data_IF_807020177219
#
_entry.id   IF_807020177219
#
_cell.length_a   1.000
_cell.length_b   1.000
_cell.length_c   1.000
_cell.angle_alpha   90.00
_cell.angle_beta   90.00
_cell.angle_gamma   90.00
#
_symmetry.space_group_name_H-M   'P 1'
#
loop_
_entity.id
_entity.type
_entity.pdbx_description
1 polymer ?
#
# COMPACT_ATOMS: atom_id res chain seq x y z
N UNK A 1 -27.13 44.75 3.58
CA UNK A 1 -26.45 43.92 2.30
C UNK A 1 -25.15 42.82 2.91
N UNK A 2 -24.25 43.23 3.62
CA UNK A 2 -23.35 42.86 3.89
C UNK A 2 -23.57 41.50 4.57
N UNK A 3 -25.13 41.49 5.70
CA UNK A 3 -25.47 40.24 6.18
C UNK A 3 -25.49 39.13 5.44
N UNK A 4 -26.27 39.31 4.08
CA UNK A 4 -26.74 38.07 3.07
C UNK A 4 -25.25 37.69 2.21
N UNK A 5 -24.60 38.71 1.88
CA UNK A 5 -23.27 38.11 1.29
C UNK A 5 -22.30 37.31 2.25
N UNK A 6 -22.40 37.63 3.59
CA UNK A 6 -21.42 36.82 4.29
C UNK A 6 -22.06 35.23 4.72
N UNK A 7 -23.90 35.02 4.65
CA UNK A 7 -24.27 34.46 4.55
C UNK A 7 -23.93 33.26 3.45
N UNK A 8 -24.36 33.79 2.36
CA UNK A 8 -24.25 32.73 1.09
C UNK A 8 -22.79 32.73 0.97
N UNK A 9 -21.91 33.82 0.94
CA UNK A 9 -20.39 32.90 1.03
C UNK A 9 -20.15 32.12 1.54
N UNK A 10 -20.17 32.32 3.31
CA UNK A 10 -19.81 31.65 3.93
C UNK A 10 -20.24 29.71 4.04
N UNK A 11 -21.42 30.06 3.72
CA UNK A 11 -22.54 28.19 3.34
C UNK A 11 -21.44 27.95 2.63
N UNK A 12 -21.34 28.65 1.18
CA UNK A 12 -20.67 28.14 -0.32
C UNK A 12 -19.30 27.82 0.03
N UNK A 13 -18.66 28.31 0.54
CA UNK A 13 -17.15 28.04 0.92
C UNK A 13 -17.12 26.93 2.39
N UNK A 14 -18.04 26.78 3.43
CA UNK A 14 -17.83 25.50 3.86
C UNK A 14 -18.45 24.42 3.26
N UNK A 15 -19.46 24.30 2.57
CA UNK A 15 -20.04 23.15 1.08
C UNK A 15 -18.43 22.69 0.50
N UNK A 16 -17.90 23.63 -0.12
CA UNK A 16 -17.30 23.21 -1.03
C UNK A 16 -15.81 22.80 0.09
N UNK A 17 -15.52 23.45 0.87
CA UNK A 17 -14.78 22.33 1.57
C UNK A 17 -14.76 21.13 2.18
N UNK A 18 -16.55 21.26 2.51
CA UNK A 18 -16.85 19.43 2.70
C UNK A 18 -16.82 18.55 1.67
N UNK A 19 -17.03 19.37 0.35
CA UNK A 19 -16.94 18.78 -0.31
C UNK A 19 -15.68 17.84 -1.35
N UNK A 20 -14.55 18.76 -1.18
CA UNK A 20 -13.40 18.61 -1.60
C UNK A 20 -12.95 17.41 -0.35
N UNK A 21 -13.35 17.94 0.74
CA UNK A 21 -12.60 16.89 1.67
C UNK A 21 -12.91 15.67 1.90
N UNK A 22 -14.40 15.51 1.20
CA UNK A 22 -14.79 13.93 0.73
C UNK A 22 -14.93 13.42 -0.63
N UNK A 23 -14.28 14.14 -1.41
CA UNK A 23 -13.73 13.67 -2.78
C UNK A 23 -12.01 13.63 -2.86
N UNK A 24 -11.54 14.12 -2.21
CA UNK A 24 -9.73 14.28 -1.81
C UNK A 24 -9.37 13.29 -1.00
N UNK A 25 -10.16 12.78 0.07
CA UNK A 25 -9.82 12.15 0.90
C UNK A 25 -10.62 10.88 1.48
N UNK A 26 -11.91 10.84 0.82
CA UNK A 26 -12.53 9.98 0.97
C UNK A 26 -12.02 8.53 -0.17
N UNK A 27 -12.25 7.43 -0.10
CA UNK A 27 -12.25 6.66 -0.64
C UNK A 27 -12.96 5.93 -1.48
N UNK A 28 -14.78 6.30 -0.92
CA UNK A 28 -16.05 5.62 -1.97
C UNK A 28 -16.33 6.82 -2.68
N UNK A 29 -15.84 8.38 -2.42
CA UNK A 29 -16.18 8.83 -3.60
C UNK A 29 -15.29 8.63 -4.47
N UNK A 30 -13.69 7.82 -4.88
CA UNK A 30 -13.11 7.41 -5.73
C UNK A 30 -13.17 6.48 -6.63
N UNK A 31 -14.45 5.42 -6.05
CA UNK A 31 -15.08 4.79 -6.73
C UNK A 31 -16.19 5.73 -8.41
N UNK A 32 -16.44 6.78 -8.14
CA UNK A 32 -17.39 7.32 -9.19
C UNK A 32 -16.57 8.94 -9.80
N UNK A 33 -15.82 9.15 -9.19
CA UNK A 33 -15.35 10.67 -9.51
C UNK A 33 -13.52 10.19 -9.57
N UNK A 34 -13.27 11.07 -10.51
CA UNK A 34 -11.45 11.02 -10.48
C UNK A 34 -10.82 12.33 -9.66
N UNK A 35 -9.97 11.71 -8.60
CA UNK A 35 -9.14 12.48 -8.15
C UNK A 35 -7.65 12.42 -8.52
N UNK A 36 -7.09 13.68 -8.78
CA UNK A 36 -5.61 14.22 -8.87
C UNK A 36 -4.45 14.24 -7.43
N UNK A 37 -3.75 13.60 -8.03
CA UNK A 37 -2.30 12.95 -6.99
C UNK A 37 -2.07 14.39 -5.58
N UNK A 38 -1.85 15.50 -6.47
CA UNK A 38 -1.71 16.75 -6.13
C UNK A 38 -2.90 17.32 -5.25
N UNK A 39 -4.14 16.95 -5.75
CA UNK A 39 -5.16 17.54 -4.59
C UNK A 39 -5.09 16.53 -3.37
N UNK A 40 -5.30 14.91 -3.07
CA UNK A 40 -4.78 14.37 -2.48
C UNK A 40 -3.60 14.81 -1.36
N UNK A 41 -2.46 15.29 -1.81
CA UNK A 41 -1.33 15.41 -1.30
C UNK A 41 -1.33 17.08 -0.59
N UNK A 42 -2.36 17.58 -1.35
CA UNK A 42 -2.98 19.35 -0.48
C UNK A 42 -3.24 19.17 0.40
N UNK A 43 -5.01 18.10 0.72
CA UNK A 43 -5.72 18.12 1.63
C UNK A 43 -4.87 17.50 3.17
N UNK A 44 -4.16 16.37 2.51
CA UNK A 44 -3.14 15.74 3.80
C UNK A 44 -2.57 16.70 4.36
N UNK A 45 -1.57 17.08 3.73
CA UNK A 45 -0.99 18.68 4.11
C UNK A 45 -1.57 19.30 4.95
N UNK A 46 -2.80 19.62 4.91
CA UNK A 46 -3.31 21.09 5.28
C UNK A 46 -4.68 20.77 5.64
N UNK A 47 -5.53 19.15 6.04
CA UNK A 47 -6.30 19.19 6.50
C UNK A 47 -7.10 19.75 7.31
N UNK A 48 -6.76 20.17 8.92
CA UNK A 48 -7.12 20.90 9.92
C UNK A 48 -7.30 21.93 9.26
N UNK A 49 -6.54 23.20 8.07
CA UNK A 49 -6.75 24.61 7.90
C UNK A 49 -7.87 24.29 7.14
N UNK A 50 -8.05 23.21 5.89
CA UNK A 50 -9.14 23.14 5.41
C UNK A 50 -10.57 22.79 6.14
N UNK A 51 -10.54 22.31 7.33
CA UNK A 51 -11.68 21.84 8.02
C UNK A 51 -11.59 22.93 9.01
N UNK A 52 -10.74 24.06 9.52
CA UNK A 52 -10.97 25.45 10.17
C UNK A 52 -11.53 26.40 9.69
N UNK A 53 -11.03 26.34 8.04
CA UNK A 53 -11.66 27.65 7.19
C UNK A 53 -13.10 26.76 7.10
N UNK A 54 -13.52 26.07 6.81
CA UNK A 54 -15.21 25.55 6.96
C UNK A 54 -15.45 25.49 7.49
N UNK A 55 -15.25 25.38 8.67
CA UNK A 55 -15.95 25.65 10.12
C UNK A 55 -16.32 26.90 10.50
N UNK A 56 -14.87 28.09 10.26
CA UNK A 56 -15.47 29.04 10.66
C UNK A 56 -16.01 29.51 9.63
N UNK A 57 -15.95 29.68 8.04
CA UNK A 57 -17.03 30.01 7.35
C UNK A 57 -18.41 29.56 8.12
N UNK A 58 -18.83 28.48 8.36
CA UNK A 58 -20.14 28.05 8.66
C UNK A 58 -20.22 28.82 9.65
N UNK A 59 -19.97 28.98 10.81
CA UNK A 59 -19.95 29.44 11.67
C UNK A 59 -20.32 31.15 11.46
N UNK A 60 -19.79 32.04 10.96
CA UNK A 60 -20.18 32.96 10.61
C UNK A 60 -21.51 32.86 9.83
N UNK A 61 -22.02 32.33 9.06
CA UNK A 61 -23.22 31.84 8.48
C UNK A 61 -23.90 31.92 9.32
N UNK A 62 -23.93 31.14 10.44
CA UNK A 62 -24.37 30.51 11.74
C UNK A 62 -24.86 31.87 12.18
N UNK A 63 -23.66 32.66 12.73
CA UNK A 63 -24.18 33.80 13.50
C UNK A 63 -25.19 34.99 12.98
N UNK A 64 -25.30 35.10 11.82
CA UNK A 64 -25.71 35.97 10.65
C UNK A 64 -27.03 35.71 10.61
N UNK A 65 -27.23 34.01 10.16
CA UNK A 65 -28.20 33.61 10.53
C UNK A 65 -29.39 33.59 11.53
N UNK A 66 -29.04 33.26 12.75
CA UNK A 66 -29.71 33.12 13.91
C UNK A 66 -29.44 34.21 14.57
N UNK A 67 -28.67 35.08 14.77
CA UNK A 67 -28.19 36.03 15.37
C UNK A 67 -29.45 37.17 14.76
N UNK A 68 -29.56 37.62 13.36
CA UNK A 68 -29.74 38.57 12.93
C UNK A 68 -30.67 38.12 11.78
N UNK A 69 -31.41 36.67 11.89
CA UNK A 69 -32.61 36.27 10.84
C UNK A 69 -32.19 36.62 9.31
N UNK A 70 -31.07 36.45 8.78
CA UNK A 70 -30.99 36.87 7.80
C UNK A 70 -30.58 35.36 6.77
N UNK A 71 -30.81 35.16 5.48
CA UNK A 71 -31.26 34.26 4.58
C UNK A 71 -32.20 33.27 4.98
N UNK A 72 -32.51 32.37 3.70
CA UNK A 72 -33.91 31.00 4.00
C UNK A 72 -32.68 30.11 4.77
N UNK A 73 -33.86 29.71 5.90
CA UNK A 73 -33.67 28.55 7.18
C UNK A 73 -33.26 27.53 6.45
N UNK A 74 -34.60 27.22 5.49
CA UNK A 74 -34.51 26.09 4.67
C UNK A 74 -32.92 25.58 3.85
N UNK A 75 -32.17 26.56 3.57
CA UNK A 75 -30.92 26.56 2.88
C UNK A 75 -29.90 26.22 4.21
N UNK A 76 -30.07 27.12 5.04
CA UNK A 76 -29.49 27.22 6.04
C UNK A 76 -28.69 25.96 6.42
N UNK A 77 -30.28 24.83 7.12
CA UNK A 77 -30.07 23.68 8.05
C UNK A 77 -29.98 22.64 6.82
N UNK A 78 -30.62 22.98 5.27
CA UNK A 78 -29.99 21.57 4.73
C UNK A 78 -28.33 21.76 4.42
N UNK A 79 -27.57 22.90 4.02
CA UNK A 79 -26.74 23.08 4.04
C UNK A 79 -25.61 22.64 5.01
N UNK A 80 -25.95 23.18 6.11
CA UNK A 80 -25.45 22.79 7.82
C UNK A 80 -25.44 20.81 8.02
N UNK A 81 -26.33 20.23 7.14
CA UNK A 81 -26.54 18.44 7.68
C UNK A 81 -25.67 18.32 6.18
N UNK A 82 -25.74 18.69 4.78
CA UNK A 82 -24.69 17.85 4.00
C UNK A 82 -23.58 18.59 3.91
N UNK A 83 -22.93 19.40 4.90
CA UNK A 83 -21.38 19.70 5.10
C UNK A 83 -20.78 18.44 6.15
N UNK A 84 -22.13 18.91 7.33
CA UNK A 84 -21.83 17.75 8.38
C UNK A 84 -21.55 16.61 7.76
N UNK A 85 -22.50 15.81 7.21
CA UNK A 85 -22.66 14.40 6.66
C UNK A 85 -21.69 14.02 6.07
N UNK A 86 -20.89 15.22 5.31
CA UNK A 86 -19.57 15.30 4.69
C UNK A 86 -18.16 14.70 5.28
N UNK A 87 -18.37 15.77 5.96
CA UNK A 87 -16.95 16.39 6.36
C UNK A 87 -17.25 14.86 8.15
N UNK A 88 -17.98 14.95 8.66
CA UNK A 88 -18.46 13.28 9.36
C UNK A 88 -17.85 12.02 8.95
N UNK A 89 -18.31 11.81 7.71
CA UNK A 89 -18.21 10.60 7.08
C UNK A 89 -16.76 10.33 6.85
N UNK A 90 -16.15 11.21 5.93
CA UNK A 90 -14.61 11.14 6.17
C UNK A 90 -13.98 11.26 6.93
N UNK A 91 -14.25 11.83 8.24
CA UNK A 91 -13.50 11.88 9.21
C UNK A 91 -13.82 10.50 9.99
N UNK A 92 -14.83 10.16 10.28
CA UNK A 92 -14.65 9.07 10.83
C UNK A 92 -14.31 7.76 10.06
N UNK A 93 -14.39 7.68 9.12
CA UNK A 93 -14.59 6.73 8.31
C UNK A 93 -12.23 6.68 8.44
N UNK A 94 -12.20 7.97 8.10
CA UNK A 94 -10.34 7.61 7.95
C UNK A 94 -9.77 7.33 9.38
N UNK A 95 -10.41 8.59 10.54
CA UNK A 95 -9.88 8.21 11.84
C UNK A 95 -10.08 7.26 12.65
N UNK A 96 -11.67 6.50 12.11
CA UNK A 96 -11.68 5.37 13.85
C UNK A 96 -12.51 4.43 12.39
N UNK A 97 -12.34 4.23 11.29
CA UNK A 97 -12.87 2.84 10.42
C UNK A 97 -11.38 2.27 10.13
N UNK A 98 -10.83 3.18 9.45
CA UNK A 98 -9.38 2.56 9.05
C UNK A 98 -8.38 2.38 10.73
N UNK A 99 -8.70 2.27 12.03
CA UNK A 99 -8.02 2.03 12.45
C UNK A 99 -6.83 1.31 12.89
N UNK A 100 -5.60 1.81 12.69
CA UNK A 100 -4.61 0.91 12.49
C UNK A 100 -3.81 -0.04 13.60
N UNK A 101 -3.27 -0.48 13.71
CA UNK A 101 -2.90 -1.72 14.75
C UNK A 101 -0.92 -1.32 14.66
N UNK A 102 -0.29 -0.07 14.20
CA UNK A 102 0.70 -0.52 13.76
C UNK A 102 2.03 -0.44 15.57
N UNK A 103 1.80 -0.27 16.10
CA UNK A 103 1.78 -0.65 17.44
C UNK A 103 1.47 -1.96 19.18
N UNK A 104 -0.11 -2.33 18.45
CA UNK A 104 -0.76 -2.76 19.39
C UNK A 104 -0.91 -3.99 18.63
N UNK A 105 -0.54 -3.83 17.25
CA UNK A 105 -1.16 -6.05 16.58
C UNK A 105 -0.69 -7.22 17.75
N UNK A 106 -1.92 -7.87 17.57
CA UNK A 106 -1.77 -9.27 18.07
C UNK A 106 -1.18 -10.30 17.20
N UNK A 107 -0.37 -10.88 17.48
CA UNK A 107 0.07 -12.08 17.22
C UNK A 107 -0.50 -13.28 18.03
N UNK A 108 -0.64 -14.41 17.39
CA UNK A 108 -1.23 -15.64 18.13
C UNK A 108 -0.79 -17.13 17.34
N UNK A 109 -0.67 -18.13 18.16
CA UNK A 109 0.11 -19.09 17.42
C UNK A 109 -1.00 -19.87 16.31
N UNK A 110 -0.18 -20.40 15.60
CA UNK A 110 -1.03 -21.21 14.05
C UNK A 110 -2.66 -22.09 14.36
N UNK A 111 -2.38 -22.61 15.53
CA UNK A 111 -3.48 -23.13 16.35
C UNK A 111 -4.36 -22.74 16.45
N UNK A 112 -4.03 -21.63 17.16
CA UNK A 112 -5.90 -20.17 17.26
C UNK A 112 -6.04 -19.62 16.51
N UNK A 113 -5.13 -19.61 15.36
CA UNK A 113 -5.45 -18.92 13.95
C UNK A 113 -6.02 -19.89 13.30
N UNK A 114 -6.30 -21.09 13.52
CA UNK A 114 -7.01 -22.05 11.99
C UNK A 114 -8.48 -21.73 12.03
N UNK A 115 -8.82 -21.01 13.27
CA UNK A 115 -10.46 -20.79 13.82
C UNK A 115 -10.93 -19.28 13.06
N UNK A 116 -9.91 -18.55 12.57
CA UNK A 116 -10.35 -17.37 11.77
C UNK A 116 -9.28 -17.01 10.30
N UNK A 117 -8.68 -18.27 10.08
CA UNK A 117 -7.84 -18.15 8.62
C UNK A 117 -8.07 -19.92 8.30
N UNK A 118 -8.60 -19.50 6.48
CA UNK A 118 -8.55 -20.63 5.84
C UNK A 118 -7.56 -21.35 5.76
N UNK A 119 -6.84 -22.56 5.67
CA UNK A 119 -5.45 -22.52 4.54
C UNK A 119 -4.82 -22.41 3.54
N UNK A 120 -6.36 -22.17 2.59
CA UNK A 120 -6.02 -21.19 1.08
C UNK A 120 -6.14 -19.77 1.04
N UNK A 121 -6.02 -19.33 2.19
CA UNK A 121 -5.76 -17.82 2.57
C UNK A 121 -4.09 -17.09 2.06
N UNK A 122 -4.08 -16.41 0.97
CA UNK A 122 -2.62 -16.00 0.82
C UNK A 122 -2.47 -15.12 2.23
N UNK A 123 -1.32 -15.56 2.76
CA UNK A 123 -0.73 -14.39 4.01
C UNK A 123 0.69 -13.75 3.25
N UNK A 124 1.22 -12.65 4.28
CA UNK A 124 1.99 -11.82 4.02
C UNK A 124 2.97 -12.02 5.04
N UNK A 125 4.32 -12.28 4.88
CA UNK A 125 5.37 -13.18 5.69
C UNK A 125 6.64 -12.24 6.10
N UNK A 126 6.49 -11.93 6.95
CA UNK A 126 7.87 -10.92 7.83
C UNK A 126 8.43 -12.29 8.46
N UNK A 127 10.01 -12.70 8.32
CA UNK A 127 10.99 -12.97 8.63
C UNK A 127 12.22 -12.79 8.97
N UNK A 128 12.68 -13.34 9.84
CA UNK A 128 14.27 -12.67 10.70
C UNK A 128 14.78 -14.05 11.83
N UNK A 129 15.38 -14.76 11.66
CA UNK A 129 16.12 -15.66 12.31
C UNK A 129 15.52 -17.13 12.58
N UNK A 130 14.70 -17.39 11.41
CA UNK A 130 13.46 -18.34 11.73
C UNK A 130 12.58 -17.86 12.40
N UNK A 131 12.22 -16.68 13.08
CA UNK A 131 11.24 -16.06 13.55
C UNK A 131 10.15 -15.18 12.64
N UNK A 132 9.00 -15.95 12.36
CA UNK A 132 7.66 -15.74 11.25
C UNK A 132 6.58 -15.35 11.68
N UNK A 133 6.11 -14.25 11.14
CA UNK A 133 5.33 -13.53 11.70
C UNK A 133 3.62 -13.38 9.75
N UNK A 134 2.69 -14.23 9.94
CA UNK A 134 1.66 -14.24 9.27
C UNK A 134 0.73 -12.89 9.14
N UNK A 135 0.65 -12.38 8.32
CA UNK A 135 -0.42 -11.39 8.32
C UNK A 135 -1.75 -11.44 6.84
N UNK A 136 -2.69 -12.29 7.71
CA UNK A 136 -3.97 -13.26 6.45
C UNK A 136 -4.41 -11.51 5.62
N UNK A 137 -4.44 -11.68 4.65
CA UNK A 137 -5.11 -10.74 3.85
C UNK A 137 -6.39 -10.01 4.58
N UNK A 138 -7.27 -11.08 4.50
CA UNK A 138 -8.64 -10.66 5.09
C UNK A 138 -8.53 -9.61 6.83
N UNK A 139 -7.45 -10.47 7.28
CA UNK A 139 -6.65 -9.70 8.77
C UNK A 139 -6.44 -8.29 8.61
N UNK A 140 -5.39 -7.95 7.62
CA UNK A 140 -4.80 -6.91 8.20
C UNK A 140 -5.38 -5.43 6.67
N UNK A 141 -6.84 -6.27 5.62
CA UNK A 141 -6.97 -5.22 5.06
C UNK A 141 -7.80 -3.98 5.69
N UNK A 142 -8.01 -3.68 7.14
CA UNK A 142 -9.00 -2.89 7.17
C UNK A 142 -7.91 -2.26 7.79
N UNK A 143 -6.70 -2.35 9.23
CA UNK A 143 -6.09 -1.83 10.03
C UNK A 143 -5.36 -0.97 9.32
N UNK A 144 -4.76 -1.79 7.94
CA UNK A 144 -3.74 -1.01 7.26
C UNK A 144 -2.12 -1.76 7.38
N UNK A 145 -2.39 -1.48 8.91
CA UNK A 145 -0.58 -0.93 9.40
C UNK A 145 -0.96 -2.03 10.88
N UNK A 146 0.19 -3.23 10.52
CA UNK A 146 0.06 -3.99 11.66
C UNK A 146 1.82 -4.09 12.40
N UNK A 147 2.02 -4.13 13.64
CA UNK A 147 3.55 -3.81 14.80
C UNK A 147 2.76 -3.89 15.89
N UNK A 148 4.50 -4.44 16.37
CA UNK A 148 4.50 -3.82 18.33
C UNK A 148 5.34 -3.44 18.57
N UNK A 149 5.24 -2.57 19.92
CA UNK A 149 6.66 -1.97 20.62
C UNK A 149 7.65 -3.16 20.27
N UNK A 150 8.30 -4.19 20.31
CA UNK A 150 8.91 -4.89 20.79
C UNK A 150 9.71 -5.27 19.15
N UNK A 151 8.77 -4.94 18.18
CA UNK A 151 9.29 -5.34 16.85
C UNK A 151 8.96 -6.87 16.81
N UNK A 152 10.21 -7.48 15.91
CA UNK A 152 10.15 -8.74 15.07
C UNK A 152 11.60 -9.05 15.62
N UNK A 153 11.82 -10.04 16.41
CA UNK A 153 13.30 -10.39 16.91
C UNK A 153 14.20 -9.13 17.32
N UNK A 154 13.53 -7.22 17.79
CA UNK A 154 14.17 -6.53 18.43
C UNK A 154 13.90 -5.63 17.28
N UNK A 155 13.75 -5.65 15.97
CA UNK A 155 13.52 -4.82 15.14
C UNK A 155 12.52 -4.28 15.06
N UNK A 156 12.30 -2.74 15.07
CA UNK A 156 11.11 -2.01 14.75
C UNK A 156 10.67 -1.86 13.23
N UNK A 157 9.53 -3.01 13.00
CA UNK A 157 9.45 -3.40 11.46
C UNK A 157 7.74 -3.42 11.76
N UNK A 158 7.15 -2.78 11.07
CA UNK A 158 5.63 -2.80 10.63
C UNK A 158 5.44 -3.38 9.29
N UNK A 159 4.36 -4.27 9.33
CA UNK A 159 3.59 -4.93 8.17
C UNK A 159 2.86 -3.53 7.70
N UNK A 160 2.90 -3.11 6.52
CA UNK A 160 1.90 -2.17 5.75
C UNK A 160 1.36 -3.06 4.44
N UNK A 161 -0.01 -2.95 4.30
CA UNK A 161 -0.85 -3.41 3.35
C UNK A 161 -1.84 -2.33 2.99
N UNK A 162 -2.33 -2.81 1.57
CA UNK A 162 -3.18 -2.41 0.72
C UNK A 162 -4.14 -3.10 -0.48
N UNK A 163 -4.97 -2.88 -0.04
CA UNK A 163 -6.33 -4.36 -0.72
C UNK A 163 -6.68 -4.05 -1.53
N UNK A 164 -6.62 -3.12 -2.68
CA UNK A 164 -6.59 -2.45 -3.74
C UNK A 164 -5.55 -2.27 -4.89
N UNK A 165 -4.39 -2.71 -4.18
CA UNK A 165 -2.91 -2.90 -4.57
C UNK A 165 -2.76 -4.26 -4.79
N UNK A 166 -2.78 -4.98 -3.73
CA UNK A 166 -2.77 -6.32 -2.89
C UNK A 166 -1.47 -6.44 -2.69
N UNK A 167 -0.91 -5.13 -1.88
CA UNK A 167 0.51 -5.18 -1.72
C UNK A 167 0.69 -5.09 -0.20
N UNK A 168 1.42 -5.93 0.09
CA UNK A 168 2.10 -5.96 1.81
C UNK A 168 3.26 -5.41 1.67
N UNK A 169 3.99 -4.79 2.60
CA UNK A 169 5.29 -4.40 2.61
C UNK A 169 5.66 -3.97 4.21
N UNK A 170 6.59 -4.31 4.69
CA UNK A 170 7.31 -4.40 5.79
C UNK A 170 8.36 -3.17 5.57
N UNK A 171 8.27 -2.72 7.08
CA UNK A 171 9.33 -1.25 6.62
C UNK A 171 9.92 -0.95 8.16
N UNK A 172 10.92 -0.25 8.31
CA UNK A 172 10.92 0.11 9.56
C UNK A 172 10.67 1.70 9.33
N UNK A 173 9.48 2.11 10.57
CA UNK A 173 8.88 3.30 10.13
C UNK A 173 10.05 4.59 10.59
N UNK A 174 11.03 4.70 10.71
CA UNK A 174 12.32 5.73 10.78
C UNK A 174 12.88 6.11 9.42
N UNK A 175 12.87 7.20 9.05
CA UNK A 175 13.47 8.18 8.23
C UNK A 175 15.06 8.78 8.98
N UNK A 176 16.25 8.52 8.74
CA UNK A 176 17.26 8.61 9.10
C UNK A 176 17.41 8.49 10.88
N UNK A 177 17.15 8.16 11.41
CA UNK A 177 16.99 7.76 13.23
C UNK A 177 15.92 8.72 13.85
N UNK A 178 14.69 9.68 12.77
CA UNK A 178 13.66 9.95 13.18
C UNK A 178 12.16 9.32 12.97
N UNK A 179 11.97 9.16 14.31
CA UNK A 179 10.09 8.00 13.84
C UNK A 179 9.62 8.44 12.82
N UNK A 180 8.88 7.84 12.27
CA UNK A 180 7.40 8.38 11.59
C UNK A 180 6.22 8.13 11.86
N UNK A 181 5.81 8.82 12.20
CA UNK A 181 4.29 8.57 13.06
C UNK A 181 3.05 8.31 11.82
N UNK A 182 3.20 7.33 11.19
CA UNK A 182 2.31 7.21 10.30
C UNK A 182 0.82 6.99 10.79
N UNK A 183 -0.03 7.16 9.57
CA UNK A 183 -1.17 6.84 9.38
C UNK A 183 -2.11 7.03 8.46
N UNK A 184 -3.10 6.17 7.93
CA UNK A 184 -3.62 5.90 6.97
C UNK A 184 -4.68 6.64 6.64
N UNK A 185 -4.89 7.66 5.32
CA UNK A 185 -5.28 8.63 5.25
C UNK A 185 -6.16 8.34 3.48
N UNK A 186 -5.61 7.72 3.05
CA UNK A 186 -6.35 8.05 1.63
C UNK A 186 -5.58 6.46 0.74
N UNK A 187 -5.58 6.64 -0.40
CA UNK A 187 -5.23 6.15 -1.60
C UNK A 187 -4.80 6.87 -2.94
N UNK A 188 -4.10 6.30 -3.97
CA UNK A 188 -3.96 6.94 -4.90
C UNK A 188 -2.90 5.82 -5.86
N UNK A 189 -3.43 6.03 -7.49
CA UNK A 189 -3.01 5.23 -8.28
C UNK A 189 -3.26 3.73 -7.73
N UNK A 190 -4.37 3.84 -6.89
CA UNK A 190 -4.61 2.26 -6.38
C UNK A 190 -3.49 2.03 -5.52
N UNK A 191 -2.58 2.75 -4.87
CA UNK A 191 -2.08 2.30 -3.73
C UNK A 191 -2.30 2.81 -1.99
N UNK A 192 -2.02 2.49 -1.61
CA UNK A 192 -2.44 3.09 -0.15
C UNK A 192 -1.42 4.80 0.10
N UNK A 193 -2.10 5.64 0.59
CA UNK A 193 -1.42 6.89 0.69
C UNK A 193 -1.47 7.21 2.27
N UNK A 194 -0.11 7.16 3.11
CA UNK A 194 0.29 7.28 4.71
C UNK A 194 0.57 8.58 4.63
N UNK A 195 0.11 9.04 6.15
CA UNK A 195 0.77 10.41 6.79
C UNK A 195 1.69 10.53 7.78
N UNK A 196 3.00 11.28 7.44
CA UNK A 196 3.85 11.07 8.57
C UNK A 196 2.78 12.63 9.17
N UNK A 197 2.27 12.12 10.81
CA UNK A 197 1.99 12.89 11.63
C UNK A 197 2.62 13.93 12.07
N UNK A 198 3.68 13.75 12.26
CA UNK A 198 5.33 14.59 12.70
C UNK A 198 5.15 15.81 11.92
N UNK A 199 5.12 15.62 10.02
CA UNK A 199 5.44 16.45 9.41
C UNK A 199 4.01 17.24 8.60
N UNK A 200 3.24 16.10 8.45
CA UNK A 200 1.94 16.81 8.01
C UNK A 200 2.44 16.04 6.40
N UNK A 201 3.69 15.22 5.94
CA UNK A 201 3.87 14.91 4.54
C UNK A 201 3.48 13.28 4.22
N UNK A 202 2.64 13.25 3.25
CA UNK A 202 1.79 12.21 2.43
C UNK A 202 3.32 11.23 2.01
N UNK A 203 3.10 10.13 2.59
CA UNK A 203 3.78 8.94 2.22
C UNK A 203 2.91 7.66 1.01
N UNK A 204 3.81 7.73 -0.24
CA UNK A 204 2.89 6.33 -0.98
C UNK A 204 3.88 5.13 -0.59
N UNK A 205 2.60 4.45 -0.16
CA UNK A 205 3.14 3.02 0.33
C UNK A 205 4.61 2.43 -0.61
N UNK A 206 4.08 2.33 -2.07
CA UNK A 206 4.75 1.65 -3.01
C UNK A 206 6.36 1.93 -2.97
N UNK A 207 6.57 3.35 -2.51
CA UNK A 207 7.87 3.81 -2.21
C UNK A 207 8.27 3.62 -0.70
N UNK A 208 7.44 3.96 0.17
CA UNK A 208 8.01 4.22 1.13
C UNK A 208 8.92 5.26 1.63
N UNK A 209 8.89 6.61 1.48
CA UNK A 209 9.29 8.01 1.38
C UNK A 209 8.46 9.10 1.04
N UNK A 210 8.94 10.28 1.93
CA UNK A 210 7.91 10.90 1.91
C UNK A 210 7.55 11.70 0.37
N UNK A 211 6.71 11.99 -0.44
CA UNK A 211 6.58 13.12 -1.37
C UNK A 211 7.27 13.96 -1.81
N UNK A 212 7.76 14.81 -1.10
CA UNK A 212 8.87 15.74 -0.44
C UNK A 212 10.07 15.33 -0.70
N UNK A 213 10.20 14.55 -0.49
CA UNK A 213 11.79 13.69 -0.69
C UNK A 213 11.90 12.60 -2.30
N UNK A 214 11.07 12.99 -3.08
CA UNK A 214 10.28 12.55 -4.03
C UNK A 214 12.12 13.09 -5.05
N UNK A 215 12.83 12.39 -5.78
CA UNK A 215 13.35 13.12 -7.32
C UNK A 215 12.48 13.07 -8.25
N UNK A 216 12.58 14.70 -8.56
CA UNK A 216 11.92 14.66 -9.91
C UNK A 216 11.94 14.55 -11.21
N UNK A 217 13.49 14.70 -11.34
CA UNK A 217 14.74 14.64 -12.17
C UNK A 217 14.36 13.29 -13.16
N UNK A 218 13.53 12.61 -12.10
CA UNK A 218 13.43 11.01 -13.36
C UNK A 218 12.22 10.35 -13.74
N UNK A 219 11.71 10.00 -15.28
CA UNK A 219 10.57 9.88 -15.22
C UNK A 219 9.93 8.91 -14.15
N UNK A 220 9.54 9.41 -13.17
CA UNK A 220 8.30 9.13 -11.91
C UNK A 220 9.53 9.26 -10.24
N UNK A 221 7.83 8.96 -9.40
CA UNK A 221 8.56 9.56 -8.15
C UNK A 221 8.87 7.90 -7.46
N UNK A 222 9.85 7.44 -8.32
CA UNK A 222 10.66 6.04 -8.06
C UNK A 222 11.53 5.75 -6.95
N UNK A 223 12.07 7.14 -6.89
CA UNK A 223 13.41 7.43 -6.85
C UNK A 223 13.67 8.53 -5.19
N UNK A 224 13.74 8.28 -4.21
CA UNK A 224 14.00 9.05 -3.14
C UNK A 224 15.18 9.95 -3.62
N UNK A 225 15.55 11.50 -3.19
CA UNK A 225 16.35 12.34 -3.70
C UNK A 225 17.62 11.80 -3.22
N UNK A 226 17.78 10.53 -2.05
CA UNK A 226 19.11 10.29 -1.57
C UNK A 226 18.19 9.14 -1.18
N UNK A 227 18.94 8.21 -1.07
CA UNK A 227 18.63 6.38 -0.51
C UNK A 227 18.24 6.40 1.48
N UNK A 228 18.98 7.52 1.97
CA UNK A 228 18.26 7.44 3.35
C UNK A 228 17.22 7.94 3.78
N UNK A 229 16.66 9.01 3.25
CA UNK A 229 15.42 8.97 3.21
C UNK A 229 14.27 8.30 2.96
N UNK A 230 14.70 6.84 2.62
CA UNK A 230 13.38 5.82 2.27
C UNK A 230 13.39 5.70 3.56
N UNK A 231 12.33 5.14 4.28
CA UNK A 231 11.86 3.86 5.14
C UNK A 231 12.84 2.92 4.59
N UNK A 232 13.71 1.70 5.80
CA UNK A 232 14.18 0.53 5.26
C UNK A 232 13.04 -0.37 4.98
N UNK A 233 12.96 -0.87 3.68
CA UNK A 233 12.17 -2.06 3.22
C UNK A 233 12.80 -3.05 3.72
N UNK A 234 11.59 -4.24 4.24
CA UNK A 234 12.00 -5.15 4.98
C UNK A 234 11.93 -6.37 3.73
N UNK A 235 12.05 -7.44 3.42
CA UNK A 235 11.82 -8.64 2.54
C UNK A 235 10.58 -9.34 2.99
N UNK A 236 9.48 -8.86 1.97
CA UNK A 236 8.50 -9.70 2.41
C UNK A 236 8.06 -10.88 1.08
N UNK A 237 7.37 -12.06 1.55
CA UNK A 237 6.83 -13.46 0.10
C UNK A 237 5.28 -13.13 1.02
N UNK A 238 5.36 -14.15 -0.43
CA UNK A 238 3.38 -14.47 -0.29
C UNK A 238 3.52 -16.07 0.23
N UNK A 239 2.72 -16.30 0.60
CA UNK A 239 2.06 -17.87 0.50
C UNK A 239 0.96 -18.10 1.25
N UNK A 240 0.49 -19.42 1.06
CA UNK A 240 -1.02 -20.03 1.41
C UNK A 240 -0.64 -19.98 3.19
N UNK A 241 -1.58 -19.67 3.85
CA UNK A 241 -1.84 -20.41 5.18
C UNK A 241 -1.05 -21.84 5.67
N UNK A 242 -1.64 -22.26 4.56
CA UNK A 242 -1.11 -23.74 4.26
C UNK A 242 0.46 -24.01 4.23
N UNK A 243 0.85 -23.25 4.05
CA UNK A 243 1.95 -23.10 2.98
C UNK A 243 2.79 -22.39 4.27
N UNK A 244 2.59 -21.39 5.05
CA UNK A 244 3.06 -20.78 6.15
C UNK A 244 2.79 -21.72 7.34
N UNK A 245 2.47 -22.90 8.04
CA UNK A 245 1.94 -23.85 8.89
C UNK A 245 3.08 -24.73 8.52
N UNK A 246 3.51 -24.83 7.13
CA UNK A 246 4.82 -25.96 6.97
C UNK A 246 6.06 -25.22 7.19
N UNK A 247 6.07 -23.84 6.53
CA UNK A 247 7.59 -23.61 6.86
C UNK A 247 7.66 -22.84 8.26
N UNK A 248 6.84 -22.61 8.78
CA UNK A 248 7.19 -22.25 10.21
C UNK A 248 5.95 -22.35 11.26
N UNK A 249 6.49 -23.99 11.78
CA UNK A 249 5.46 -24.52 12.39
C UNK A 249 5.15 -23.59 13.82
N UNK A 250 6.55 -23.12 14.44
CA UNK A 250 6.40 -21.98 15.45
C UNK A 250 5.50 -20.35 15.37
N UNK A 251 5.62 -20.05 14.00
CA UNK A 251 5.10 -18.76 13.24
C UNK A 251 4.04 -18.51 14.20
N UNK A 252 4.22 -17.10 13.92
CA UNK A 252 2.54 -16.77 14.62
C UNK A 252 1.97 -15.66 13.49
N UNK A 253 0.37 -15.68 14.04
CA UNK A 253 -0.18 -14.82 12.67
C UNK A 253 -0.92 -13.74 13.40
N UNK A 254 -0.93 -12.71 12.86
CA UNK A 254 -1.77 -11.24 12.80
C UNK A 254 -3.41 -12.13 13.22
N UNK A 255 -3.76 -11.37 13.76
CA UNK A 255 -5.77 -11.70 13.75
C UNK A 255 -6.13 -10.01 14.51
N UNK A 256 -7.18 -9.26 13.22
CA UNK A 256 -7.52 -8.37 13.40
C UNK A 256 -8.73 -8.91 14.41
N UNK A 257 -8.62 -8.97 15.91
CA UNK A 257 -10.38 -9.42 16.47
C UNK A 257 -10.97 -8.12 16.45
N UNK A 258 -12.31 -8.03 16.86
CA UNK A 258 -13.30 -7.45 17.19
C UNK A 258 -12.93 -6.49 19.01
N UNK A 259 -12.92 -5.27 18.69
CA UNK A 259 -12.70 -5.09 19.83
C UNK A 259 -14.06 -5.07 20.95
N UNK A 260 -13.92 -4.96 22.36
CA UNK A 260 -14.77 -5.43 23.27
C UNK A 260 -15.83 -4.15 23.37
N UNK A 261 -15.54 -2.47 22.82
CA UNK A 261 -16.48 -1.70 22.85
C UNK A 261 -17.74 -1.81 21.92
N UNK A 262 -18.87 -1.88 22.20
CA UNK A 262 -19.65 -2.44 21.07
C UNK A 262 -19.94 -1.31 20.01
N UNK A 263 -19.98 -0.23 20.48
CA UNK A 263 -19.98 0.81 19.17
C UNK A 263 -18.87 0.52 18.30
N UNK A 264 -17.97 0.39 18.78
CA UNK A 264 -16.27 0.28 17.66
C UNK A 264 -16.52 -1.39 17.38
N UNK A 265 -17.50 -2.11 17.78
CA UNK A 265 -17.75 -3.64 16.86
C UNK A 265 -19.01 -3.27 15.96
N UNK A 266 -20.07 -2.74 16.27
CA UNK A 266 -20.89 -2.25 15.28
C UNK A 266 -20.40 -1.62 14.18
N UNK A 267 -19.31 0.13 14.11
CA UNK A 267 -18.66 0.45 13.43
C UNK A 267 -17.64 -0.25 12.77
N UNK A 268 -16.74 -1.38 13.07
CA UNK A 268 -15.48 -2.05 12.40
C UNK A 268 -16.30 -3.27 12.19
N UNK A 269 -17.37 -4.23 12.08
CA UNK A 269 -18.69 -5.17 11.58
C UNK A 269 -19.15 -4.38 10.00
N UNK A 270 -19.57 -2.74 10.33
CA UNK A 270 -20.30 -2.11 8.41
C UNK A 270 -19.03 -1.91 7.94
N UNK A 271 -17.75 -1.37 8.29
CA UNK A 271 -16.83 -1.56 7.53
C UNK A 271 -16.28 -2.55 7.10
N UNK A 272 -16.20 -3.85 7.85
CA UNK A 272 -15.60 -5.18 7.30
C UNK A 272 -16.40 -5.95 6.37
N UNK A 273 -18.03 -5.58 6.07
CA UNK A 273 -18.73 -5.81 5.04
C UNK A 273 -18.44 -5.30 4.30
N UNK A 274 -18.35 -3.65 4.25
CA UNK A 274 -17.94 -2.28 2.71
C UNK A 274 -16.72 -2.74 2.20
N UNK A 275 -15.63 -3.48 2.74
CA UNK A 275 -14.44 -4.05 2.38
C UNK A 275 -14.52 -4.82 1.91
N UNK A 276 -14.89 -6.31 2.67
CA UNK A 276 -15.14 -6.98 1.88
C UNK A 276 -15.80 -7.46 0.50
N UNK A 277 -17.18 -6.55 0.32
CA UNK A 277 -17.84 -6.71 -0.85
C UNK A 277 -17.49 -5.82 -2.14
N UNK A 278 -15.96 -4.65 -1.76
CA UNK A 278 -15.74 -3.99 -2.46
C UNK A 278 -14.00 -4.08 -3.16
N UNK A 279 -13.69 -5.47 -2.05
CA UNK A 279 -12.59 -5.77 -2.62
C UNK A 279 -12.71 -7.25 -3.47
N UNK A 280 -13.59 -7.81 -3.18
CA UNK A 280 -13.73 -9.12 -3.52
C UNK A 280 -14.13 -8.38 -5.29
N UNK A 281 -15.23 -7.36 -5.32
CA UNK A 281 -15.39 -6.96 -6.38
C UNK A 281 -14.57 -6.62 -7.15
N UNK A 282 -13.34 -5.83 -6.33
CA UNK A 282 -12.02 -5.44 -7.21
C UNK A 282 -11.17 -6.62 -7.65
N UNK A 283 -11.09 -7.77 -6.84
CA UNK A 283 -10.68 -8.85 -7.08
C UNK A 283 -10.98 -9.96 -8.39
N UNK A 284 -12.46 -9.45 -8.58
CA UNK A 284 -13.03 -9.93 -9.83
C UNK A 284 -13.49 -9.52 -10.92
N UNK A 285 -13.40 -8.47 -11.10
CA UNK A 285 -13.59 -7.30 -12.31
C UNK A 285 -12.05 -6.75 -12.68
N UNK A 286 -12.09 -7.01 -14.51
CA UNK A 286 -11.00 -6.91 -14.94
C UNK A 286 -10.45 -5.22 -14.60
N UNK A 287 -11.28 -4.34 -14.77
CA UNK A 287 -10.88 -2.90 -14.70
C UNK A 287 -10.87 -2.85 -13.23
N UNK A 288 -9.84 -1.52 -13.19
CA UNK A 288 -9.54 -1.25 -11.56
C UNK A 288 -11.00 -0.55 -11.35
N UNK A 289 -11.39 -0.76 -9.78
CA UNK A 289 -13.02 0.22 -9.69
C UNK A 289 -12.57 1.34 -9.08
N UNK A 290 -11.47 1.87 -8.53
CA UNK A 290 -11.05 3.17 -8.17
C UNK A 290 -10.65 4.01 -9.18
N UNK A 291 -11.10 4.93 -9.63
CA UNK A 291 -10.69 6.37 -10.11
C UNK A 291 -9.47 7.08 -10.13
N UNK A 292 -9.06 6.71 -10.07
CA UNK A 292 -7.48 7.42 -9.32
C UNK A 292 -6.26 6.97 -9.99
N UNK A 293 -6.18 6.41 -10.96
CA UNK A 293 -5.03 6.07 -11.71
C UNK A 293 -4.47 7.15 -12.68
N UNK A 294 -3.41 7.66 -12.77
CA UNK A 294 -2.86 9.04 -13.60
C UNK A 294 -2.97 8.57 -15.18
N UNK A 295 -2.50 7.16 -15.58
CA UNK A 295 -1.80 6.79 -16.49
C UNK A 295 -2.95 5.49 -17.06
N UNK A 296 -3.55 5.88 -18.23
CA UNK A 296 -4.07 4.74 -18.64
C UNK A 296 -3.43 3.26 -18.31
N UNK A 297 -4.67 2.45 -18.40
CA UNK A 297 -4.20 0.58 -17.80
C UNK A 297 -3.01 0.20 -19.01
N UNK A 298 -2.12 -0.43 -18.80
CA UNK A 298 -0.99 -1.06 -19.30
C UNK A 298 -1.67 -2.65 -20.01
N UNK A 299 -1.67 -2.14 -21.16
CA UNK A 299 -2.30 -3.49 -21.73
C UNK A 299 -1.17 -4.80 -21.83
N UNK A 300 0.49 -4.97 -21.18
CA UNK A 300 1.39 -6.05 -21.66
C UNK A 300 0.28 -7.12 -20.72
N UNK A 301 0.28 -6.73 -19.30
CA UNK A 301 -0.26 -8.40 -19.01
C UNK A 301 -2.22 -7.98 -18.26
N UNK A 302 -2.60 -8.66 -18.80
CA UNK A 302 -4.16 -8.90 -17.43
C UNK A 302 -4.28 -7.55 -16.25
N UNK A 303 -4.80 -7.11 -16.06
CA UNK A 303 -5.00 -6.15 -14.72
C UNK A 303 -4.36 -6.84 -13.62
N UNK A 304 -5.08 -7.73 -13.46
CA UNK A 304 -5.46 -8.57 -12.10
C UNK A 304 -4.21 -9.55 -12.10
N UNK A 305 -3.07 -9.79 -13.11
CA UNK A 305 -2.13 -10.42 -12.55
C UNK A 305 -1.54 -10.70 -11.65
N UNK A 306 -1.46 -11.23 -10.60
CA UNK A 306 -0.06 -11.09 -9.58
C UNK A 306 1.30 -10.91 -10.27
N UNK A 307 2.05 -9.91 -9.86
CA UNK A 307 3.30 -10.16 -10.57
C UNK A 307 4.03 -9.52 -8.43
N UNK A 308 5.68 -9.78 -9.20
CA UNK A 308 6.27 -9.72 -8.26
C UNK A 308 7.37 -8.98 -8.72
N UNK A 309 7.18 -7.95 -8.44
CA UNK A 309 8.22 -6.69 -8.81
C UNK A 309 9.40 -6.41 -7.72
N UNK A 310 10.48 -5.82 -8.59
CA UNK A 310 11.63 -5.27 -7.91
C UNK A 310 11.51 -3.97 -8.82
N UNK A 311 12.43 -2.93 -7.62
CA UNK A 311 13.21 -2.14 -8.42
C UNK A 311 14.10 -1.57 -7.43
N UNK A 312 15.41 -0.94 -8.13
CA UNK A 312 16.43 -1.24 -7.89
C UNK A 312 17.03 0.34 -8.60
N UNK A 313 17.33 1.47 -8.11
CA UNK A 313 17.05 2.40 -8.43
C UNK A 313 16.18 2.84 -9.72
N UNK A 314 16.70 3.62 -10.99
CA UNK A 314 15.96 3.42 -12.09
C UNK A 314 15.50 1.82 -12.78
N UNK A 315 15.90 1.25 -12.54
CA UNK A 315 15.28 0.07 -13.02
C UNK A 315 14.62 -0.81 -12.56
N UNK A 316 13.28 -1.51 -13.21
CA UNK A 316 12.65 -2.19 -13.12
C UNK A 316 11.63 -3.35 -13.59
N UNK A 317 11.32 -3.97 -12.30
CA UNK A 317 11.22 -5.53 -13.72
C UNK A 317 10.54 -6.14 -12.61
N UNK A 318 9.21 -6.82 -13.56
CA UNK A 318 8.36 -8.02 -12.13
C UNK A 318 8.44 -9.14 -13.28
N UNK A 319 7.94 -10.03 -12.14
CA UNK A 319 7.92 -11.76 -12.85
C UNK A 319 6.56 -11.92 -12.28
N UNK A 320 5.72 -13.34 -13.28
CA UNK A 320 4.80 -13.61 -13.12
C UNK A 320 4.97 -15.44 -12.95
N UNK A 321 4.40 -15.86 -11.74
CA UNK A 321 4.35 -17.30 -10.68
C UNK A 321 4.46 -18.02 -12.30
N UNK A 322 3.08 -18.01 -13.37
CA UNK A 322 3.42 -18.67 -14.40
C UNK A 322 4.79 -18.71 -15.46
N UNK A 323 5.56 -17.74 -15.28
CA UNK A 323 6.39 -17.62 -16.29
C UNK A 323 7.65 -18.62 -15.38
N UNK A 324 7.88 -18.15 -14.23
CA UNK A 324 9.21 -18.92 -13.72
C UNK A 324 8.69 -20.23 -13.10
N UNK A 325 7.66 -21.01 -13.10
CA UNK A 325 6.85 -22.38 -12.89
C UNK A 325 7.46 -22.99 -14.43
N UNK A 326 7.37 -22.33 -15.68
CA UNK A 326 7.75 -22.83 -16.76
C UNK A 326 9.09 -22.60 -17.04
N UNK A 327 10.31 -21.77 -16.76
CA UNK A 327 11.36 -21.97 -16.89
C UNK A 327 12.34 -23.13 -15.50
N UNK A 328 11.21 -23.72 -15.56
CA UNK A 328 11.88 -25.00 -14.04
C UNK A 328 11.65 -24.62 -12.62
N UNK A 329 11.11 -22.94 -12.48
CA UNK A 329 11.04 -22.84 -11.06
C UNK A 329 12.23 -21.90 -10.37
N UNK A 330 13.43 -21.59 -11.74
CA UNK A 330 14.30 -20.92 -11.18
C UNK A 330 14.79 -20.52 -12.16
N UNK A 331 14.70 -18.86 -12.06
CA UNK A 331 15.69 -17.53 -12.97
C UNK A 331 16.31 -16.74 -12.34
N UNK A 332 17.54 -16.95 -13.08
CA UNK A 332 18.60 -15.63 -12.89
C UNK A 332 18.33 -14.48 -13.18
N UNK A 333 18.51 -13.18 -12.77
CA UNK A 333 17.93 -11.91 -13.56
C UNK A 333 19.28 -11.09 -12.75
N UNK A 334 19.40 -9.70 -13.81
CA UNK A 334 19.81 -8.53 -13.43
C UNK A 334 19.35 -7.74 -13.32
N UNK A 335 19.36 -7.06 -11.83
CA UNK A 335 18.50 -5.68 -11.99
C UNK A 335 19.20 -4.62 -11.09
N UNK A 336 19.27 -3.42 -11.73
CA UNK A 336 19.79 -2.33 -11.20
C UNK A 336 21.70 -2.73 -10.82
N UNK A 337 21.78 -3.75 -11.60
CA UNK A 337 23.45 -4.23 -11.26
C UNK A 337 23.67 -5.56 -10.28
N UNK A 338 22.19 -5.27 -9.66
CA UNK A 338 22.09 -6.35 -8.72
C UNK A 338 21.81 -8.11 -9.04
N UNK A 339 22.83 -8.92 -9.18
CA UNK A 339 22.13 -10.49 -9.70
C UNK A 339 21.06 -10.59 -8.71
N UNK A 340 20.08 -11.43 -8.97
CA UNK A 340 18.84 -11.90 -8.18
C UNK A 340 18.81 -13.04 -8.79
N UNK A 341 17.78 -13.71 -7.62
CA UNK A 341 17.47 -15.19 -8.22
C UNK A 341 15.80 -15.67 -8.14
N UNK A 342 14.82 -15.69 -8.81
CA UNK A 342 13.49 -15.61 -8.64
C UNK A 342 12.98 -17.78 -8.88
N UNK A 343 12.68 -17.81 -8.05
CA UNK A 343 12.15 -19.20 -7.04
C UNK A 343 11.01 -19.24 -6.81
N UNK A 344 10.13 -20.23 -7.51
CA UNK A 344 8.98 -21.14 -7.15
C UNK A 344 9.00 -21.95 -6.33
N UNK A 345 8.41 -22.10 -5.20
CA UNK A 345 8.60 -23.34 -4.57
C UNK A 345 6.84 -23.93 -4.01
N UNK A 346 6.71 -25.29 -5.19
CA UNK A 346 5.89 -25.67 -4.89
C UNK A 346 5.03 -26.42 -3.77
N UNK A 347 6.14 -26.66 -3.00
CA UNK A 347 5.55 -27.32 -1.79
C UNK A 347 5.08 -25.96 -0.68
N UNK A 348 5.73 -24.57 -0.54
CA UNK A 348 5.03 -23.86 0.19
C UNK A 348 4.12 -22.69 -0.67
N UNK A 349 3.90 -23.16 -1.96
CA UNK A 349 3.12 -22.16 -2.91
C UNK A 349 3.50 -20.53 -2.61
N UNK A 350 5.02 -20.34 -2.83
CA UNK A 350 5.44 -18.82 -2.55
C UNK A 350 6.35 -18.84 -3.51
N UNK A 351 5.96 -17.69 -4.27
CA UNK A 351 7.59 -17.17 -5.37
C UNK A 351 8.37 -16.07 -4.42
N UNK A 352 9.66 -16.13 -4.71
CA UNK A 352 10.99 -15.76 -3.51
C UNK A 352 11.86 -15.17 -4.84
N UNK A 353 11.94 -14.08 -4.23
CA UNK A 353 13.00 -13.38 -4.70
C UNK A 353 14.41 -13.33 -4.05
N UNK A 354 15.53 -13.42 -4.10
CA UNK A 354 16.93 -13.63 -3.21
C UNK A 354 17.95 -13.14 -4.13
N UNK A 355 18.61 -12.54 -3.31
CA UNK A 355 20.17 -11.52 -4.16
C UNK A 355 21.07 -12.65 -4.24
N UNK A 356 21.28 -12.60 -5.34
CA UNK A 356 22.30 -14.08 -6.01
C UNK A 356 24.11 -13.10 -5.69
N UNK A 357 24.89 -13.80 -4.66
CA UNK A 357 26.27 -13.43 -4.18
C UNK A 357 27.06 -14.54 -4.55
N UNK A 358 26.65 -15.27 -5.21
CA UNK A 358 27.74 -16.57 -5.04
C UNK A 358 28.44 -16.20 -6.74
N UNK A 359 28.28 -14.71 -7.54
CA UNK A 359 29.00 -14.88 -8.95
C UNK A 359 28.89 -15.81 -9.93
N UNK A 360 27.92 -16.30 -9.52
CA UNK A 360 27.68 -17.03 -10.85
C UNK A 360 25.80 -17.56 -11.05
N UNK A 361 25.33 -18.10 -12.25
CA UNK A 361 23.83 -18.54 -11.77
C UNK A 361 23.58 -19.48 -10.81
N UNK A 362 22.56 -19.06 -10.41
CA UNK A 362 22.17 -20.45 -9.57
C UNK A 362 20.85 -21.40 -10.51
N UNK A 363 21.37 -22.76 -10.26
CA UNK A 363 20.37 -23.69 -10.72
C UNK A 363 19.23 -24.29 -10.38
N UNK A 364 19.21 -24.24 -9.08
CA UNK A 364 18.34 -24.16 -7.76
C UNK A 364 18.77 -23.85 -6.42
N UNK A 365 17.42 -23.52 -5.68
CA UNK A 365 17.63 -22.84 -4.54
C UNK A 365 16.19 -23.34 -3.89
N UNK A 366 16.27 -23.68 -2.60
CA UNK A 366 15.10 -24.13 -1.79
C UNK A 366 14.19 -22.56 -1.24
N UNK A 367 13.28 -22.99 -0.26
CA UNK A 367 12.72 -22.10 -0.33
C UNK A 367 13.41 -21.11 0.83
N UNK A 368 14.04 -21.49 1.67
CA UNK A 368 14.89 -20.67 3.02
C UNK A 368 16.35 -19.84 2.44
N UNK A 369 16.24 -20.04 0.92
CA UNK A 369 16.82 -19.61 0.33
C UNK A 369 18.77 -20.63 0.03
N UNK A 370 18.62 -21.55 0.72
CA UNK A 370 19.89 -22.45 0.39
C UNK A 370 19.76 -23.46 -0.77
N UNK A 371 21.15 -23.28 -1.54
CA UNK A 371 21.74 -23.80 -2.78
C UNK A 371 22.14 -25.13 -2.64
N UNK A 372 22.09 -26.28 -3.29
CA UNK A 372 22.80 -27.23 -3.17
C UNK A 372 24.42 -27.43 -2.81
N UNK A 373 25.25 -26.52 -2.95
CA UNK A 373 26.48 -26.58 -2.62
C UNK A 373 26.42 -25.68 -0.96
N UNK A 374 24.99 -25.76 -0.53
CA UNK A 374 24.87 -25.06 1.01
C UNK A 374 24.89 -23.49 1.35
N UNK A 375 25.22 -23.03 -0.25
CA UNK A 375 25.64 -21.61 0.30
C UNK A 375 23.95 -20.70 0.84
N UNK A 376 23.94 -20.11 1.16
CA UNK A 376 22.51 -19.24 1.86
C UNK A 376 22.89 -17.67 1.18
N UNK A 377 21.28 -17.75 0.61
CA UNK A 377 21.36 -16.39 -0.12
C UNK A 377 19.69 -15.63 0.65
N UNK A 378 20.31 -14.28 0.88
CA UNK A 378 19.58 -13.45 1.40
C UNK A 378 18.45 -13.23 0.68
N UNK A 379 17.45 -12.99 1.36
CA UNK A 379 16.05 -12.52 0.83
C UNK A 379 15.97 -11.33 0.48
N UNK A 380 15.85 -10.47 -1.01
CA UNK A 380 15.54 -9.62 -1.42
C UNK A 380 14.37 -8.91 -0.34
N UNK A 381 14.97 -7.26 0.14
CA UNK A 381 13.95 -6.42 0.30
C UNK A 381 13.29 -5.62 -0.31
N UNK A 382 13.48 -5.44 -1.65
CA UNK A 382 13.08 -4.33 -2.61
C UNK A 382 11.85 -5.31 -3.64
N UNK A 383 11.50 -6.49 -3.06
CA UNK A 383 10.44 -7.44 -3.74
C UNK A 383 8.81 -6.78 -2.96
N UNK A 384 8.22 -6.60 -4.16
CA UNK A 384 6.83 -5.95 -4.13
C UNK A 384 5.57 -7.31 -4.06
N UNK A 385 5.93 -8.21 -3.36
CA UNK A 385 5.11 -9.51 -3.74
C UNK A 385 3.75 -9.89 -3.87
N UNK A 386 3.61 -10.07 -4.94
CA UNK A 386 2.10 -10.17 -5.64
C UNK A 386 1.23 -9.16 -5.71
N UNK A 387 1.43 -8.10 -5.79
CA UNK A 387 0.85 -6.84 -6.69
C UNK A 387 0.08 -6.95 -7.63
N UNK A 388 -1.02 -6.33 -8.12
CA UNK A 388 -1.78 -6.04 -9.21
C UNK A 388 -0.81 -5.40 -10.34
N UNK A 389 -0.52 -6.04 -11.45
CA UNK A 389 -0.17 -5.82 -12.35
C UNK A 389 -0.67 -4.45 -12.82
N UNK A 390 -1.59 -3.67 -12.78
CA UNK A 390 -2.21 -2.24 -13.51
C UNK A 390 -1.64 -1.34 -12.42
N UNK A 391 -1.29 -1.80 -11.16
CA UNK A 391 -0.46 -1.16 -10.32
C UNK A 391 0.83 -1.05 -10.62
N UNK A 392 0.79 -2.41 -10.51
CA UNK A 392 2.90 -2.23 -10.43
C UNK A 392 3.31 -1.29 -11.81
N UNK A 393 2.10 -1.06 -12.94
CA UNK A 393 2.56 -0.40 -14.50
C UNK A 393 2.28 0.89 -14.03
N UNK A 394 1.19 1.36 -13.22
CA UNK A 394 1.68 2.85 -13.14
C UNK A 394 2.43 3.55 -12.56
N UNK A 395 3.21 2.52 -11.05
CA UNK A 395 4.09 3.10 -10.83
C UNK A 395 5.65 3.10 -11.51
N UNK A 396 5.53 2.01 -12.28
CA UNK A 396 6.95 1.35 -12.82
C UNK A 396 6.23 1.25 -14.39
N UNK A 397 6.42 2.71 -14.91
CA UNK A 397 5.71 2.09 -16.74
C UNK A 397 7.13 1.60 -17.32
N UNK A 398 7.99 1.69 -17.34
CA UNK A 398 9.55 1.29 -17.99
C UNK A 398 9.78 -0.24 -17.58
N UNK A 399 9.03 -0.59 -16.85
CA UNK A 399 9.63 -1.61 -16.43
C UNK A 399 9.24 -3.25 -17.20
N UNK A 400 10.47 -3.50 -17.24
CA UNK A 400 10.63 -5.03 -18.12
C UNK A 400 9.99 -6.16 -17.22
N UNK A 401 9.07 -7.30 -17.89
CA UNK A 401 8.49 -8.46 -17.96
C UNK A 401 8.71 -9.66 -18.03
N UNK A 402 9.48 -10.72 -16.73
CA UNK A 402 9.70 -11.70 -16.88
C UNK A 402 10.90 -12.08 -17.65
N UNK A 403 12.07 -10.81 -17.02
CA UNK A 403 13.27 -10.61 -17.21
C UNK A 403 14.54 -12.01 -16.95
N UNK A 404 15.16 -12.26 -17.94
CA UNK A 404 16.27 -13.73 -18.00
C UNK A 404 17.73 -13.05 -18.10
N UNK A 405 18.64 -13.37 -17.07
CA UNK A 405 20.10 -13.32 -17.48
C UNK A 405 20.53 -11.67 -16.84
N UNK A 406 21.59 -10.84 -17.81
CA UNK A 406 21.94 -10.56 -18.03
C UNK A 406 21.35 -9.77 -19.34
N UNK A 407 20.69 -8.70 -19.36
CA UNK A 407 20.38 -7.61 -20.39
C UNK A 407 21.71 -7.22 -21.18
N UNK A 408 22.89 -6.97 -20.74
CA UNK A 408 23.76 -6.06 -20.96
C UNK A 408 24.64 -7.05 -21.80
N UNK A 409 24.68 -8.70 -21.60
CA UNK A 409 25.54 -9.90 -21.94
C UNK A 409 24.70 -10.06 -23.68
N UNK A 410 23.81 -9.60 -23.58
CA UNK A 410 22.33 -9.90 -25.04
C UNK A 410 22.67 -8.79 -25.91
N UNK A 411 23.30 -7.44 -25.57
CA UNK A 411 23.48 -6.32 -26.57
C UNK A 411 24.96 -6.33 -26.65
N UNK A 412 25.98 -6.89 -26.04
CA UNK A 412 27.40 -7.20 -26.39
C UNK A 412 27.50 -8.29 -27.48
N UNK A 413 26.19 -9.48 -27.71
CA UNK A 413 26.41 -10.26 -28.51
C UNK A 413 25.64 -10.20 -29.93
N UNK A 414 25.04 -9.09 -29.85
CA UNK A 414 24.60 -8.50 -31.30
C UNK A 414 25.82 -7.51 -32.09
N UNK A 415 26.46 -6.54 -31.18
CA UNK A 415 27.34 -5.99 -31.12
C UNK A 415 28.33 -6.52 -31.98
N UNK A 416 28.84 -7.61 -31.23
CA UNK A 416 29.79 -8.62 -31.57
C UNK A 416 29.84 -9.39 -33.11
N UNK A 417 28.22 -9.51 -33.09
CA UNK A 417 28.01 -10.11 -34.47
C UNK A 417 28.16 -9.06 -35.67
N UNK A 418 27.17 -8.22 -35.09
CA UNK A 418 27.62 -6.68 -36.40
C UNK A 418 28.62 -6.10 -36.91
N UNK A 419 29.99 -6.23 -35.67
CA UNK A 419 31.20 -6.43 -35.85
C UNK A 419 32.01 -7.76 -37.07
N UNK A 420 31.74 -8.69 -36.72
CA UNK A 420 32.24 -9.44 -37.48
C UNK A 420 30.97 -10.46 -38.93
N UNK A 421 30.17 -8.89 -39.17
CA UNK A 421 29.57 -8.60 -40.72
C UNK A 421 30.05 -7.59 -41.12
#
# INVERSE_FOLDING_TARGET
MIGHLLFYAGLLVSLTMGLLYFRDLGDIPQLVMKTKRVNVDRFIRNEYQFLAIGAGTWLASAVVHIGFSVGPGWLFWTSTILTGALIAFVWVYVHKGLRNQKETAKYYSIEEARDFVSPTTQVIVLEKNGVARAHPQSQIMRPHLAGTEEGLEGSNVVMTFCAIANLGLGMTPEVEGEKIEMEVLAQHGNNLVLRDNNTGEPIQQIYGFRAKDADTSTDGPACPLRQSLRMQPWPTFRMTFRGFQKAYPEGTVFLNKPPKNPLLRLLDFAMELAFTATIQKHHTEAKPIMQNLEHPVDPRLPTKTYVWGVNIGSDATCWTDDFVVAQGNTVNALVGGQPLVVSWSPLYESLNVWINDTGEDVAEVDFFGKTPDGHQLARSPDVKAGLFWHVWAEFFRHTDINRVGDPSAASRGDKDRQAAA
#
